data_IF_479850952997
#
_entry.id   IF_479850952997
#
_cell.length_a   1.000
_cell.length_b   1.000
_cell.length_c   1.000
_cell.angle_alpha   90.00
_cell.angle_beta   90.00
_cell.angle_gamma   90.00
#
_symmetry.space_group_name_H-M   'P 1'
#
loop_
_entity.id
_entity.type
_entity.pdbx_description
1 polymer ?
#
# COMPACT_ATOMS: atom_id res chain seq x y z
N UNK A 1 -19.09 -1.49 13.20
CA UNK A 1 -18.21 -0.31 13.38
C UNK A 1 -17.58 -0.17 11.99
N UNK A 2 -17.67 1.45 11.25
CA UNK A 2 -16.99 1.63 10.40
C UNK A 2 -16.09 1.70 10.34
N UNK A 3 -15.19 2.10 9.08
CA UNK A 3 -14.08 2.01 8.93
C UNK A 3 -12.93 3.13 9.40
N UNK A 4 -13.64 3.65 9.46
CA UNK A 4 -13.81 5.91 9.64
C UNK A 4 -13.50 5.78 11.44
N UNK A 5 -14.46 5.03 11.87
CA UNK A 5 -14.38 5.59 13.51
C UNK A 5 -13.20 4.48 14.39
N UNK A 6 -12.36 4.09 13.00
CA UNK A 6 -11.02 3.37 13.95
C UNK A 6 -9.93 4.68 13.69
N UNK A 7 -9.82 5.66 13.08
CA UNK A 7 -8.81 6.76 12.80
C UNK A 7 -8.88 7.43 14.01
N UNK A 8 -9.98 7.89 14.59
CA UNK A 8 -10.03 8.46 15.56
C UNK A 8 -10.25 8.45 17.14
N UNK A 9 -9.86 6.81 17.05
CA UNK A 9 -9.81 6.54 18.20
C UNK A 9 -8.57 6.43 19.22
N UNK A 10 -8.18 6.83 20.39
CA UNK A 10 -6.76 6.37 21.08
C UNK A 10 -5.94 5.67 21.49
N UNK A 11 -6.40 4.54 21.07
CA UNK A 11 -5.68 3.45 20.64
C UNK A 11 -4.99 3.42 19.56
N UNK A 12 -3.44 3.16 19.69
CA UNK A 12 -2.46 2.90 19.07
C UNK A 12 -3.11 1.72 17.91
N UNK A 13 -3.02 0.85 18.88
CA UNK A 13 -3.73 -0.46 17.36
C UNK A 13 -4.82 -0.45 16.66
N UNK A 14 -5.83 0.33 17.35
CA UNK A 14 -7.04 0.82 16.51
C UNK A 14 -6.88 1.70 15.37
N UNK A 15 -6.13 2.65 15.57
CA UNK A 15 -5.58 3.65 14.33
C UNK A 15 -4.73 3.03 13.43
N UNK A 16 -3.64 1.99 13.80
CA UNK A 16 -2.74 1.46 13.09
C UNK A 16 -3.96 0.02 11.81
N UNK A 17 -4.46 -0.38 12.69
CA UNK A 17 -5.84 -1.23 12.37
C UNK A 17 -6.37 -0.39 11.09
N UNK A 18 -6.62 0.64 11.30
CA UNK A 18 -7.68 1.56 10.60
C UNK A 18 -6.37 1.92 8.71
N UNK A 19 -5.31 1.82 9.13
CA UNK A 19 -4.53 2.29 8.17
C UNK A 19 -3.83 0.85 7.06
N UNK A 20 -3.66 -0.02 8.12
CA UNK A 20 -3.28 -1.60 7.34
C UNK A 20 -4.06 -2.59 7.89
N UNK A 21 -5.29 -2.65 8.31
CA UNK A 21 -6.12 -3.54 8.76
C UNK A 21 -6.70 -4.34 7.29
N UNK A 22 -7.22 -3.31 6.64
CA UNK A 22 -7.53 -3.56 4.91
C UNK A 22 -7.05 -4.70 4.42
N UNK A 23 -7.68 -5.88 4.47
CA UNK A 23 -7.37 -6.79 4.29
C UNK A 23 -6.50 -6.78 2.61
N UNK A 24 -6.83 -5.88 1.82
CA UNK A 24 -6.33 -5.67 0.56
C UNK A 24 -4.52 -4.76 0.47
N UNK A 25 -5.00 -4.10 1.97
CA UNK A 25 -3.53 -3.54 1.92
C UNK A 25 -2.32 -4.44 2.70
N UNK A 26 -2.72 -5.40 3.55
CA UNK A 26 -1.83 -6.30 3.80
C UNK A 26 -1.52 -7.09 2.77
N UNK A 27 -2.04 -7.60 1.85
CA UNK A 27 -1.64 -8.49 0.35
C UNK A 27 -1.09 -7.55 -0.24
N UNK A 28 -0.97 -5.92 -0.71
CA UNK A 28 -0.20 -5.42 -1.24
C UNK A 28 1.33 -5.27 -0.68
N UNK A 29 1.17 -5.07 0.71
CA UNK A 29 2.11 -5.03 1.63
C UNK A 29 2.85 -6.16 1.54
N UNK A 30 2.49 -7.43 1.67
CA UNK A 30 2.97 -8.51 1.45
C UNK A 30 3.66 -8.72 -0.07
N UNK A 31 3.35 -8.72 -1.14
CA UNK A 31 3.87 -8.40 -2.28
C UNK A 31 4.91 -7.83 -2.31
N UNK A 32 4.74 -6.37 -1.69
CA UNK A 32 5.76 -5.06 -2.19
C UNK A 32 7.23 -5.90 -1.20
N UNK A 33 7.38 -6.51 -0.03
CA UNK A 33 8.42 -7.38 0.40
C UNK A 33 8.96 -8.18 -0.15
N UNK A 34 7.82 -9.08 -1.25
CA UNK A 34 8.53 -9.97 -2.05
C UNK A 34 8.75 -8.90 -3.08
N UNK A 35 9.17 -7.83 -3.09
CA UNK A 35 9.87 -7.25 -4.60
C UNK A 35 8.94 -7.07 -6.08
N UNK A 36 7.69 -6.82 -5.68
CA UNK A 36 6.73 -6.29 -6.53
C UNK A 36 6.44 -4.97 -6.14
N UNK A 37 6.88 -4.05 -7.17
CA UNK A 37 7.08 -3.16 -7.61
C UNK A 37 5.77 -2.33 -8.63
N UNK A 38 5.64 -3.19 -9.38
CA UNK A 38 4.38 -2.37 -10.49
C UNK A 38 3.00 -2.70 -10.43
N UNK A 39 2.41 -1.78 -10.65
CA UNK A 39 0.54 -2.01 -10.83
C UNK A 39 0.21 -3.26 -11.35
N UNK A 40 0.71 -3.19 -12.58
CA UNK A 40 0.12 -4.49 -13.78
C UNK A 40 0.23 -6.02 -12.69
N UNK A 41 2.00 -6.04 -12.07
CA UNK A 41 2.20 -6.57 -11.40
C UNK A 41 1.18 -7.30 -10.13
N UNK A 42 0.85 -6.51 -9.38
CA UNK A 42 0.16 -6.57 -8.45
C UNK A 42 -1.34 -6.49 -8.32
N UNK A 43 -1.74 -6.49 -10.00
CA UNK A 43 -3.16 -6.78 -10.47
C UNK A 43 -3.17 -8.17 -10.58
N UNK A 44 -2.16 -8.54 -11.94
CA UNK A 44 -2.06 -10.10 -11.78
C UNK A 44 -1.98 -11.51 -10.63
N UNK A 45 -1.59 -10.74 -9.74
CA UNK A 45 -1.18 -11.93 -8.46
C UNK A 45 -1.95 -11.61 -7.23
N UNK A 46 -2.71 -10.67 -7.51
CA UNK A 46 -4.47 -10.63 -6.09
C UNK A 46 -5.62 -10.57 -7.05
N UNK A 47 -5.39 -10.49 -8.42
CA UNK A 47 -6.67 -11.06 -8.97
C UNK A 47 -8.06 -10.14 -8.57
N UNK A 48 -7.40 -8.85 -7.94
CA UNK A 48 -8.78 -7.59 -8.11
C UNK A 48 -8.94 -6.71 -8.66
N UNK A 49 -9.58 -5.48 -8.68
CA UNK A 49 -10.25 -4.54 -9.50
C UNK A 49 -9.10 -3.57 -9.11
N UNK A 50 -8.82 -2.88 -10.37
CA UNK A 50 -7.71 -2.11 -10.57
C UNK A 50 -8.08 -0.46 -9.67
N UNK A 51 -9.36 -0.57 -9.34
CA UNK A 51 -9.92 0.62 -8.87
C UNK A 51 -9.29 0.29 -7.30
N UNK A 52 -9.89 -0.66 -6.47
CA UNK A 52 -9.24 -1.09 -5.52
C UNK A 52 -7.72 -0.85 -5.35
N UNK A 53 -6.44 -1.57 -5.94
CA UNK A 53 -5.48 -1.48 -5.89
C UNK A 53 -4.96 0.06 -6.21
N UNK A 54 -5.63 0.87 -7.21
CA UNK A 54 -5.56 2.28 -7.33
C UNK A 54 -5.58 2.79 -6.21
N UNK A 55 -6.58 2.68 -4.95
CA UNK A 55 -7.13 3.55 -3.61
C UNK A 55 -5.89 2.82 -2.75
N UNK A 56 -5.47 1.72 -2.67
CA UNK A 56 -4.74 1.58 -1.79
C UNK A 56 -3.13 2.01 -2.23
N UNK A 57 -2.76 1.65 -2.94
CA UNK A 57 -1.73 2.07 -3.30
C UNK A 57 -1.55 3.40 -3.00
N UNK A 58 -2.29 4.28 -3.70
CA UNK A 58 -2.26 5.82 -3.29
C UNK A 58 -2.23 6.52 -1.56
N UNK A 59 -3.36 5.23 -0.95
CA UNK A 59 -3.21 5.38 0.85
C UNK A 59 -2.05 5.35 0.87
N UNK A 60 -1.19 4.23 0.78
CA UNK A 60 -0.16 3.52 0.95
C UNK A 60 1.19 4.61 0.62
N UNK A 61 0.92 5.46 -0.26
CA UNK A 61 2.09 6.12 -0.82
C UNK A 61 1.73 7.62 0.31
N UNK A 62 0.41 8.16 0.13
CA UNK A 62 -0.07 9.12 0.98
C UNK A 62 0.63 9.15 2.13
N UNK A 63 0.07 8.04 3.25
CA UNK A 63 0.65 7.54 4.53
C UNK A 63 2.75 7.42 4.53
N UNK A 64 2.79 7.81 3.25
CA UNK A 64 4.71 7.37 3.65
C UNK A 64 5.43 6.00 3.55
N UNK A 65 4.41 5.11 3.08
CA UNK A 65 4.99 3.37 2.99
C UNK A 65 5.24 3.59 2.42
N UNK A 66 4.74 3.78 0.90
CA UNK A 66 5.72 3.14 -0.31
C UNK A 66 5.70 4.60 -1.02
N UNK A 67 6.96 4.41 -1.97
CA UNK A 67 7.68 6.12 -2.66
C UNK A 67 6.94 5.51 -4.07
N UNK A 68 5.91 6.37 -5.10
CA UNK A 68 6.12 6.11 -6.39
C UNK A 68 7.13 7.44 -7.26
N UNK A 69 7.55 6.46 -7.58
CA UNK A 69 9.19 6.24 -8.51
C UNK A 69 8.98 6.13 -9.22
N UNK A 70 9.76 7.56 -10.72
CA UNK A 70 9.93 6.57 -12.71
C UNK A 70 11.01 5.75 -12.52
N UNK A 71 10.60 4.74 -12.98
CA UNK A 71 11.98 3.91 -13.70
C UNK A 71 12.18 4.31 -14.96
N UNK A 72 11.56 4.36 -16.00
CA UNK A 72 11.62 4.90 -16.68
C UNK A 72 11.19 6.27 -17.41
N UNK A 73 11.93 6.89 -18.34
CA UNK A 73 11.21 8.20 -18.55
C UNK A 73 10.92 8.73 -20.36
N UNK A 74 10.60 7.77 -21.03
CA UNK A 74 9.89 7.72 -22.16
C UNK A 74 9.83 6.62 -22.61
N UNK A 75 8.07 6.21 -22.56
CA UNK A 75 7.31 6.99 -21.97
C UNK A 75 7.29 6.83 -20.05
N UNK A 76 7.19 8.04 -19.48
CA UNK A 76 7.29 8.17 -18.09
C UNK A 76 6.76 6.30 -17.41
N UNK A 77 7.18 5.80 -16.49
CA UNK A 77 6.67 4.89 -16.01
C UNK A 77 6.82 4.77 -14.75
N UNK A 78 6.07 4.61 -13.78
CA UNK A 78 6.29 4.68 -12.61
C UNK A 78 6.43 2.84 -11.57
N UNK A 79 6.82 2.60 -10.75
CA UNK A 79 6.84 1.70 -9.89
C UNK A 79 7.05 2.36 -8.18
N UNK A 80 6.41 1.38 -7.61
CA UNK A 80 6.37 1.54 -6.06
C UNK A 80 7.24 0.78 -4.74
N UNK A 81 7.73 1.58 -4.48
CA UNK A 81 9.01 1.33 -3.24
C UNK A 81 9.09 1.34 -1.96
N UNK A 82 9.25 0.32 -1.21
CA UNK A 82 8.69 0.54 0.35
C UNK A 82 10.04 1.56 0.70
N UNK A 83 9.41 2.89 1.58
CA UNK A 83 10.04 3.16 2.08
C UNK A 83 11.04 3.04 3.66
N UNK A 84 11.73 3.94 4.15
CA UNK A 84 12.58 3.22 5.51
C UNK A 84 10.77 3.00 6.50
N UNK A 85 9.88 3.66 6.23
CA UNK A 85 8.42 3.75 7.43
C UNK A 85 7.92 1.83 6.74
N UNK A 86 8.30 1.71 5.11
CA UNK A 86 7.27 0.54 4.95
C UNK A 86 8.16 -0.39 5.52
N UNK A 87 9.66 -0.25 5.46
CA UNK A 87 10.74 -1.71 5.79
C UNK A 87 10.47 -1.80 7.14
N UNK A 88 10.10 -0.87 8.13
CA UNK A 88 9.63 -0.42 9.59
C UNK A 88 8.85 -1.60 9.83
N UNK A 89 7.51 -2.03 9.11
CA UNK A 89 6.32 -2.92 8.66
C UNK A 89 6.78 -4.08 8.78
N UNK A 90 8.13 -4.76 8.16
CA UNK A 90 8.24 -6.16 8.00
C UNK A 90 9.04 -7.04 9.57
N UNK A 91 7.93 -8.36 9.74
CA UNK A 91 8.42 -8.56 11.34
C UNK A 91 9.77 -8.85 11.80
#
# INVERSE_FOLDING_TARGET
MKWEDLADQPCSIARSVAVIGDRWTLMILRDAFLGVRRFEAFQTRLGISRTIITERLKLLVEEGVLAKVPYQDRPVRHEYRLTQKGMDLYP
#
